data_IF_013868118230
#
_entry.id   IF_013868118230
#
_cell.length_a   1.000
_cell.length_b   1.000
_cell.length_c   1.000
_cell.angle_alpha   90.00
_cell.angle_beta   90.00
_cell.angle_gamma   90.00
#
_symmetry.space_group_name_H-M   'P 1'
#
loop_
_entity.id
_entity.type
_entity.pdbx_description
1 polymer ?
#
# COMPACT_ATOMS: atom_id res chain seq x y z
N UNK A 1 -23.19 -22.51 -22.99
CA UNK A 1 -21.89 -21.84 -22.36
C UNK A 1 -21.42 -22.01 -21.41
N UNK A 2 -20.03 -22.78 -22.13
CA UNK A 2 -19.20 -23.22 -20.54
C UNK A 2 -18.66 -21.98 -20.16
N UNK A 3 -18.64 -21.74 -18.80
CA UNK A 3 -18.13 -21.62 -17.93
C UNK A 3 -17.12 -21.47 -17.88
N UNK A 4 -15.78 -20.59 -18.38
CA UNK A 4 -14.57 -21.34 -17.62
C UNK A 4 -14.08 -20.47 -16.24
N UNK A 5 -14.46 -21.14 -15.22
CA UNK A 5 -14.01 -20.93 -14.08
C UNK A 5 -12.65 -21.14 -13.86
N UNK A 6 -11.90 -19.80 -13.99
CA UNK A 6 -10.46 -19.23 -13.81
C UNK A 6 -10.17 -19.26 -12.44
N UNK A 7 -9.94 -20.46 -11.67
CA UNK A 7 -9.49 -20.60 -10.51
C UNK A 7 -8.11 -19.23 -10.04
N UNK A 8 -8.88 -18.69 -9.19
CA UNK A 8 -8.20 -17.55 -8.60
C UNK A 8 -7.00 -18.37 -8.35
N UNK A 9 -5.47 -17.76 -8.16
CA UNK A 9 -4.13 -18.49 -7.47
C UNK A 9 -4.68 -18.16 -5.90
N UNK A 10 -4.64 -19.05 -5.39
CA UNK A 10 -4.64 -18.89 -3.53
C UNK A 10 -3.02 -18.51 -3.31
N UNK A 11 -3.53 -17.33 -2.81
CA UNK A 11 -2.46 -16.40 -2.13
C UNK A 11 -2.40 -16.43 -0.72
N UNK A 12 -0.90 -16.54 -0.59
CA UNK A 12 0.08 -16.86 0.83
C UNK A 12 -1.16 -16.12 1.77
N UNK A 13 -1.33 -16.70 3.13
CA UNK A 13 -2.03 -16.61 4.17
C UNK A 13 -1.44 -14.74 4.54
N UNK A 14 -0.61 -14.54 4.62
CA UNK A 14 -0.30 -13.27 4.58
C UNK A 14 -0.64 -12.30 3.79
N UNK A 15 -1.57 -12.88 2.59
CA UNK A 15 -1.79 -11.23 1.60
C UNK A 15 -3.23 -11.44 1.32
N UNK A 16 -3.91 -10.75 1.10
CA UNK A 16 -5.39 -9.84 1.25
C UNK A 16 -5.40 -10.03 -0.45
N UNK A 17 -6.15 -9.89 -1.03
CA UNK A 17 -7.27 -8.92 -2.44
C UNK A 17 -7.74 -8.58 -2.01
N UNK A 18 -8.26 -7.04 -2.28
CA UNK A 18 -9.37 -6.10 -2.21
C UNK A 18 -10.42 -7.05 -2.88
N UNK A 19 -11.87 -6.71 -1.90
CA UNK A 19 -12.95 -7.11 -2.73
C UNK A 19 -13.19 -6.54 -4.36
N UNK A 20 -13.51 -7.71 -4.92
CA UNK A 20 -13.18 -7.60 -6.19
C UNK A 20 -14.89 -7.18 -6.88
N UNK A 21 -15.46 -5.91 -6.68
CA UNK A 21 -16.59 -5.52 -6.80
C UNK A 21 -16.65 -5.32 -8.32
N UNK A 22 -17.86 -5.11 -8.80
CA UNK A 22 -17.91 -4.42 -10.08
C UNK A 22 -17.42 -3.39 -10.75
N UNK A 23 -17.38 -2.28 -9.31
CA UNK A 23 -16.76 -1.00 -9.67
C UNK A 23 -14.86 -0.95 -9.71
N UNK A 24 -14.77 -1.82 -8.79
CA UNK A 24 -13.13 -2.18 -9.17
C UNK A 24 -13.06 -2.80 -10.19
N UNK A 25 -13.54 -3.35 -10.94
CA UNK A 25 -13.21 -4.06 -12.37
C UNK A 25 -13.34 -3.49 -13.45
N UNK A 26 -13.79 -2.46 -13.14
CA UNK A 26 -14.59 -0.94 -14.14
C UNK A 26 -13.22 -0.49 -14.18
N UNK A 27 -12.54 -0.30 -13.02
CA UNK A 27 -11.70 1.02 -12.99
C UNK A 27 -10.16 0.00 -13.11
N UNK A 28 -10.26 -0.93 -12.93
CA UNK A 28 -8.96 -2.08 -13.53
C UNK A 28 -9.02 -2.15 -14.85
N UNK A 29 -10.57 -2.02 -15.90
CA UNK A 29 -10.46 -2.37 -17.14
C UNK A 29 -9.71 -1.31 -17.94
N UNK A 30 -10.31 -0.29 -16.96
CA UNK A 30 -9.78 1.46 -18.01
C UNK A 30 -8.06 1.02 -18.11
N UNK A 31 -7.50 1.31 -16.42
CA UNK A 31 -6.11 1.29 -16.46
C UNK A 31 -5.69 0.14 -17.02
N UNK A 32 -5.80 -1.50 -17.69
CA UNK A 32 -4.94 -2.52 -18.37
C UNK A 32 -5.62 -2.44 -19.67
N UNK A 33 -6.43 -1.02 -20.17
CA UNK A 33 -6.57 -1.15 -21.78
C UNK A 33 -5.23 -0.10 -22.33
N UNK A 34 -4.86 -0.51 -23.06
CA UNK A 34 -3.45 -0.23 -24.37
C UNK A 34 -3.91 1.24 -24.73
N UNK A 35 -4.93 1.48 -24.66
CA UNK A 35 -5.11 2.34 -25.31
C UNK A 35 -6.13 3.93 -24.61
N UNK A 36 -5.86 3.44 -23.42
CA UNK A 36 -6.61 4.63 -22.34
C UNK A 36 -5.35 5.64 -22.07
N UNK A 37 -5.79 6.36 -22.39
CA UNK A 37 -4.86 8.16 -22.54
C UNK A 37 -4.20 8.34 -20.87
N UNK A 38 -2.81 8.63 -21.25
CA UNK A 38 -2.13 9.17 -19.80
C UNK A 38 -3.24 9.98 -19.07
N UNK A 39 -3.86 11.12 -19.04
CA UNK A 39 -4.51 11.63 -18.05
C UNK A 39 -5.77 10.42 -17.20
N UNK A 40 -6.36 9.44 -18.42
CA UNK A 40 -7.22 8.93 -17.49
C UNK A 40 -6.34 7.52 -16.45
N UNK A 41 -5.36 7.27 -17.45
CA UNK A 41 -4.79 5.90 -16.67
C UNK A 41 -4.07 6.68 -15.16
N UNK A 42 -3.78 7.91 -15.09
CA UNK A 42 -3.63 8.44 -14.13
C UNK A 42 -4.81 8.66 -12.72
N UNK A 43 -5.69 9.48 -13.68
CA UNK A 43 -6.78 9.31 -13.22
C UNK A 43 -7.53 8.11 -12.06
N UNK A 44 -7.61 7.11 -12.65
CA UNK A 44 -8.31 5.89 -12.14
C UNK A 44 -7.58 5.55 -11.74
N UNK A 45 -5.98 5.12 -11.70
CA UNK A 45 -4.93 4.62 -11.15
C UNK A 45 -4.77 5.19 -9.59
N UNK A 46 -4.98 7.07 -9.21
CA UNK A 46 -5.40 7.35 -8.60
C UNK A 46 -6.54 6.94 -7.57
N UNK A 47 -7.44 6.64 -7.97
CA UNK A 47 -8.61 6.09 -7.31
C UNK A 47 -8.30 4.99 -7.04
N UNK A 48 -8.06 4.05 -7.47
CA UNK A 48 -7.61 2.50 -7.08
C UNK A 48 -6.55 2.26 -5.58
N UNK A 49 -5.75 3.86 -5.99
CA UNK A 49 -4.71 3.51 -4.78
C UNK A 49 -5.41 4.08 -3.45
N UNK A 50 -6.62 5.10 -3.42
CA UNK A 50 -7.19 5.85 -2.77
C UNK A 50 -7.96 4.03 -1.74
N UNK A 51 -8.44 3.81 -3.03
CA UNK A 51 -9.27 2.07 -2.07
C UNK A 51 -8.45 1.39 -1.45
N UNK A 52 -7.25 0.97 -2.42
CA UNK A 52 -6.22 0.23 -1.81
C UNK A 52 -5.86 0.67 -0.34
N UNK A 53 -5.56 1.95 0.01
CA UNK A 53 -5.22 2.39 0.75
C UNK A 53 -5.79 2.54 2.11
N UNK A 54 -7.42 2.65 1.95
CA UNK A 54 -8.74 2.66 2.78
C UNK A 54 -8.73 1.17 3.34
N UNK A 55 -8.54 0.17 2.34
CA UNK A 55 -8.05 -1.24 2.83
C UNK A 55 -7.18 -1.72 3.45
N UNK A 56 -5.77 -1.07 3.15
CA UNK A 56 -5.02 -1.01 4.34
C UNK A 56 -5.10 -0.72 5.59
N UNK A 57 -5.54 0.38 5.87
CA UNK A 57 -6.18 1.08 7.14
C UNK A 57 -7.09 -0.18 7.69
N UNK A 58 -8.00 -0.81 7.21
CA UNK A 58 -8.61 -1.92 7.98
C UNK A 58 -7.82 -2.71 8.84
N UNK A 59 -6.81 -3.08 8.33
CA UNK A 59 -5.98 -4.13 9.00
C UNK A 59 -4.79 -3.54 10.33
N UNK A 60 -5.03 -2.27 10.51
CA UNK A 60 -4.31 -1.30 11.90
C UNK A 60 -5.40 -1.76 12.79
N UNK A 61 -4.26 -1.86 13.93
CA UNK A 61 -5.22 -2.15 15.20
C UNK A 61 -6.23 -0.68 16.11
N UNK A 62 -7.53 -0.77 16.25
CA UNK A 62 -8.10 0.11 16.91
C UNK A 62 -8.57 -0.31 18.94
N UNK A 63 -8.99 0.64 19.14
CA UNK A 63 -9.50 0.45 20.51
C UNK A 63 -10.64 0.99 20.71
N UNK A 64 -11.48 1.08 21.70
CA UNK A 64 -13.03 1.03 21.83
C UNK A 64 -12.72 2.71 22.31
N UNK A 65 -13.51 3.45 21.75
CA UNK A 65 -13.52 4.75 22.49
C UNK A 65 -14.75 5.65 21.89
N UNK A 66 -15.77 6.02 23.44
CA UNK A 66 -16.95 6.56 23.25
C UNK A 66 -16.57 8.02 23.15
N UNK A 67 -17.54 8.50 22.52
CA UNK A 67 -17.30 10.21 22.41
C UNK A 67 -19.00 10.89 22.26
N UNK A 68 -19.14 12.05 22.81
CA UNK A 68 -20.64 12.39 23.18
C UNK A 68 -20.69 13.33 21.64
N UNK A 69 -21.81 12.57 21.17
CA UNK A 69 -22.28 13.47 19.57
C UNK A 69 -22.70 14.98 19.95
N UNK A 70 -22.87 16.08 18.95
CA UNK A 70 -23.55 17.07 18.89
C UNK A 70 -25.40 17.12 19.67
N UNK A 71 -25.71 16.12 19.60
CA UNK A 71 -26.73 15.71 19.91
C UNK A 71 -26.57 15.43 21.55
N UNK A 72 -26.03 14.83 21.96
CA UNK A 72 -26.08 14.78 23.69
C UNK A 72 -25.29 13.10 23.65
N UNK A 73 -26.05 12.49 22.57
CA UNK A 73 -25.79 11.13 22.74
C UNK A 73 -24.60 10.52 22.94
N UNK A 74 -24.28 9.36 23.72
CA UNK A 74 -23.34 8.98 23.62
C UNK A 74 -23.23 7.82 22.08
N UNK A 75 -21.95 7.52 21.52
CA UNK A 75 -21.50 7.06 21.02
C UNK A 75 -20.62 6.22 20.64
N UNK A 76 -20.42 4.83 21.12
CA UNK A 76 -19.67 3.62 20.97
C UNK A 76 -19.01 3.15 19.92
N UNK A 77 -17.78 3.69 19.71
CA UNK A 77 -17.10 4.08 18.22
C UNK A 77 -15.44 3.38 18.81
N UNK A 78 -15.10 3.59 17.16
CA UNK A 78 -12.83 3.06 17.76
C UNK A 78 -12.42 3.97 17.43
N UNK A 79 -11.12 3.97 17.56
CA UNK A 79 -10.07 5.33 17.56
C UNK A 79 -8.99 4.27 16.70
N UNK A 80 -8.01 4.56 15.85
CA UNK A 80 -6.50 4.15 15.44
C UNK A 80 -5.67 4.03 16.90
N UNK A 81 -5.07 3.22 16.81
CA UNK A 81 -3.51 2.73 18.08
C UNK A 81 -2.51 3.17 17.21
N UNK A 82 -1.46 3.84 17.67
CA UNK A 82 -0.46 4.27 17.12
C UNK A 82 -0.21 5.17 16.39
N UNK A 83 0.50 5.35 15.62
CA UNK A 83 1.14 6.49 14.26
C UNK A 83 1.49 5.63 13.22
N UNK A 84 0.98 5.73 12.22
CA UNK A 84 1.44 5.36 10.76
C UNK A 84 2.57 6.01 10.20
N UNK A 85 3.29 5.53 8.92
CA UNK A 85 4.33 5.94 7.86
C UNK A 85 3.88 5.40 6.82
N UNK A 86 3.94 6.47 5.72
CA UNK A 86 3.53 5.87 4.46
C UNK A 86 5.53 6.03 4.37
N UNK A 87 5.85 4.32 3.52
CA UNK A 87 7.47 4.68 2.98
C UNK A 87 7.30 3.97 1.21
N UNK A 88 7.34 4.84 0.77
CA UNK A 88 7.87 4.76 -0.10
C UNK A 88 9.18 4.25 -1.56
N UNK A 89 8.61 3.52 -2.06
CA UNK A 89 9.76 2.50 -3.11
C UNK A 89 9.90 3.03 -4.47
N UNK A 90 11.05 4.15 -4.40
CA UNK A 90 11.20 5.10 -5.00
C UNK A 90 11.98 4.31 -6.59
N UNK A 91 11.42 4.45 -7.54
CA UNK A 91 10.49 6.04 -7.99
C UNK A 91 8.83 5.95 -8.12
N UNK A 92 8.81 4.19 -8.42
CA UNK A 92 7.56 3.88 -8.27
C UNK A 92 6.44 4.29 -7.69
N UNK A 93 6.82 3.75 -6.50
CA UNK A 93 6.07 3.93 -4.62
C UNK A 93 5.48 5.59 -4.63
N UNK A 94 6.03 6.34 -5.37
CA UNK A 94 5.70 7.91 -5.15
C UNK A 94 4.76 8.35 -5.61
N UNK A 95 3.96 7.26 -6.71
CA UNK A 95 2.67 7.98 -7.30
C UNK A 95 1.15 7.67 -6.22
N UNK A 96 1.85 6.63 -4.81
CA UNK A 96 0.95 6.36 -4.02
C UNK A 96 1.00 7.24 -2.74
N UNK A 97 1.65 8.24 -2.75
CA UNK A 97 2.04 9.15 -1.97
C UNK A 97 0.92 10.03 -1.76
N UNK A 98 0.33 10.54 -2.95
CA UNK A 98 -0.79 11.69 -2.95
C UNK A 98 -1.94 10.83 -2.52
N UNK A 99 -2.38 9.69 -2.86
CA UNK A 99 -3.46 8.61 -2.33
C UNK A 99 -4.03 8.47 -0.81
N UNK A 100 -1.93 8.44 -0.42
CA UNK A 100 -2.09 7.83 1.09
C UNK A 100 -2.60 8.96 2.02
N UNK A 101 -1.81 10.60 1.31
CA UNK A 101 -2.20 11.63 2.16
C UNK A 101 -3.78 12.22 1.92
N UNK A 102 -4.29 11.87 1.13
CA UNK A 102 -6.08 12.02 0.67
C UNK A 102 -6.46 11.20 1.84
N UNK A 103 -6.04 9.90 2.04
CA UNK A 103 -6.60 9.57 3.34
C UNK A 103 -6.32 9.45 4.73
N UNK A 104 -4.71 10.14 4.89
CA UNK A 104 -4.57 9.81 5.96
C UNK A 104 -4.03 11.66 6.28
N UNK A 105 -4.56 12.21 7.10
CA UNK A 105 -3.87 13.48 7.27
C UNK A 105 -2.93 13.55 8.23
N UNK A 106 -2.15 14.57 8.10
CA UNK A 106 -0.80 14.57 8.53
C UNK A 106 0.42 13.37 8.69
N UNK A 107 0.09 12.32 7.69
CA UNK A 107 1.01 11.43 7.94
C UNK A 107 2.20 11.64 7.07
N UNK A 108 3.64 11.03 7.70
CA UNK A 108 4.72 11.35 7.30
C UNK A 108 5.01 10.18 6.14
N UNK A 109 5.90 10.76 5.59
CA UNK A 109 6.40 10.06 4.16
C UNK A 109 7.81 9.61 4.64
N UNK A 110 8.32 8.81 4.72
CA UNK A 110 9.66 7.88 4.54
C UNK A 110 9.62 7.71 3.10
N UNK A 111 11.29 7.60 2.93
CA UNK A 111 11.68 7.39 1.05
C UNK A 111 12.48 6.00 1.20
N UNK A 112 12.65 5.02 0.20
CA UNK A 112 13.34 4.24 -0.37
C UNK A 112 14.40 4.20 -1.59
N UNK A 113 15.52 4.27 -1.72
CA UNK A 113 15.74 3.89 -3.18
C UNK A 113 16.31 2.71 -3.12
N UNK A 114 15.75 1.83 -4.29
CA UNK A 114 15.92 0.58 -4.52
C UNK A 114 16.55 0.79 -6.06
N UNK A 115 18.24 0.58 -6.04
CA UNK A 115 18.04 0.18 -7.84
C UNK A 115 18.74 -1.24 -8.03
N UNK A 116 19.08 -2.04 -9.30
CA UNK A 116 19.67 -2.90 -9.62
C UNK A 116 21.10 -2.72 -9.62
N UNK A 117 21.94 -3.39 -9.28
CA UNK A 117 23.42 -3.43 -9.48
C UNK A 117 23.54 -4.07 -10.82
N UNK A 118 23.94 -3.05 -11.72
CA UNK A 118 24.51 -3.23 -13.40
C UNK A 118 25.07 -4.31 -13.60
N UNK A 119 26.24 -5.17 -12.48
CA UNK A 119 26.66 -6.01 -13.03
C UNK A 119 26.42 -7.21 -12.37
N UNK A 120 25.42 -7.15 -11.09
CA UNK A 120 24.49 -8.49 -10.56
C UNK A 120 23.32 -8.85 -10.28
N UNK A 121 22.40 -7.56 -11.23
CA UNK A 121 21.09 -7.52 -11.64
C UNK A 121 20.62 -7.61 -10.02
N UNK A 122 20.99 -7.76 -9.13
CA UNK A 122 20.76 -7.28 -7.69
C UNK A 122 20.27 -6.42 -7.01
N UNK A 123 19.18 -6.12 -6.62
CA UNK A 123 18.75 -5.11 -5.83
C UNK A 123 19.82 -4.63 -4.63
N UNK A 124 19.86 -3.30 -4.84
CA UNK A 124 21.08 -2.42 -3.90
C UNK A 124 20.04 -0.97 -3.43
N UNK A 125 20.16 -0.88 -2.09
CA UNK A 125 19.77 0.24 -1.29
C UNK A 125 20.90 1.49 -1.72
N UNK A 126 20.84 2.32 -2.25
CA UNK A 126 21.16 3.81 -2.58
C UNK A 126 20.49 4.79 -1.62
N UNK A 127 19.38 5.15 -1.19
CA UNK A 127 19.34 5.91 -0.34
C UNK A 127 18.14 5.37 0.58
N UNK A 128 17.94 5.81 1.82
CA UNK A 128 16.98 5.63 2.92
C UNK A 128 16.71 6.80 3.37
N UNK A 129 15.55 7.57 3.68
CA UNK A 129 15.53 8.42 4.50
C UNK A 129 13.86 8.50 4.88
N UNK A 130 14.03 7.81 6.42
CA UNK A 130 12.87 7.42 7.42
C UNK A 130 12.58 8.62 8.49
N UNK A 131 11.85 8.51 9.08
CA UNK A 131 11.55 9.41 10.57
C UNK A 131 12.10 8.71 11.51
N UNK A 132 12.87 9.52 12.18
CA UNK A 132 13.84 9.39 13.59
C UNK A 132 12.73 7.73 14.52
N UNK A 133 11.56 8.23 14.40
CA UNK A 133 10.94 7.15 15.49
C UNK A 133 9.77 6.05 14.22
N UNK A 134 10.51 5.80 13.33
CA UNK A 134 10.12 5.05 12.23
C UNK A 134 10.15 3.24 13.03
N UNK A 135 10.53 2.91 13.57
CA UNK A 135 10.13 1.58 14.94
C UNK A 135 9.22 1.83 15.39
N UNK A 136 8.99 2.94 15.71
CA UNK A 136 7.73 3.27 16.42
C UNK A 136 6.27 2.92 15.89
N UNK A 137 6.06 3.23 14.74
CA UNK A 137 5.23 3.44 13.91
C UNK A 137 4.47 2.20 13.10
N UNK A 138 3.63 2.42 12.34
CA UNK A 138 2.16 1.53 11.75
C UNK A 138 3.48 2.00 10.31
N UNK A 139 4.21 1.18 9.34
CA UNK A 139 4.43 1.32 8.08
C UNK A 139 3.87 0.93 6.86
N UNK A 140 3.19 1.28 6.43
CA UNK A 140 2.45 1.50 4.97
C UNK A 140 3.61 1.40 3.77
N UNK A 141 4.25 0.81 3.36
CA UNK A 141 5.01 0.37 1.95
C UNK A 141 4.72 0.40 1.11
N UNK A 142 4.79 1.29 0.43
CA UNK A 142 4.23 1.69 -0.90
C UNK A 142 5.06 1.18 -2.21
N UNK A 143 4.72 0.75 -2.94
CA UNK A 143 5.10 -0.07 -4.28
C UNK A 143 3.62 -0.47 -5.46
N UNK A 144 3.46 0.01 -6.50
CA UNK A 144 2.39 -0.16 -7.36
C UNK A 144 2.74 -1.45 -8.22
N UNK A 145 3.85 -1.97 -8.19
CA UNK A 145 4.12 -2.95 -9.37
C UNK A 145 4.51 -4.36 -8.56
N UNK A 146 4.52 -5.21 -8.38
CA UNK A 146 5.45 -6.59 -7.73
C UNK A 146 5.66 -7.54 -8.51
N UNK A 147 6.87 -7.33 -8.91
CA UNK A 147 7.71 -8.40 -10.45
C UNK A 147 8.04 -9.72 -9.49
N UNK A 148 9.46 -9.29 -9.33
CA UNK A 148 9.96 -10.62 -8.83
C UNK A 148 9.99 -10.61 -7.15
N UNK A 149 9.54 -9.27 -6.72
CA UNK A 149 9.90 -8.90 -4.94
C UNK A 149 10.79 -8.45 -4.77
N UNK A 150 12.08 -8.68 -5.41
CA UNK A 150 13.05 -8.45 -5.22
C UNK A 150 13.49 -7.00 -4.21
N UNK A 151 12.91 -5.74 -4.92
CA UNK A 151 13.08 -4.25 -4.43
C UNK A 151 12.08 -4.45 -3.15
N UNK A 152 10.78 -4.83 -3.10
CA UNK A 152 9.97 -4.98 -1.85
C UNK A 152 11.03 -5.53 -0.47
N UNK A 153 11.60 -6.73 -1.24
CA UNK A 153 12.11 -7.33 0.29
C UNK A 153 13.33 -6.60 0.72
N UNK A 154 13.85 -6.15 -0.18
CA UNK A 154 14.89 -5.45 0.48
C UNK A 154 14.64 -4.12 0.80
N UNK A 155 13.49 -3.68 0.77
CA UNK A 155 13.08 -2.30 1.22
C UNK A 155 12.39 -2.58 2.70
N UNK A 156 11.91 -4.04 3.06
CA UNK A 156 11.43 -4.57 3.93
C UNK A 156 12.31 -5.21 5.26
N UNK A 157 13.74 -5.66 4.58
CA UNK A 157 14.93 -5.56 5.16
C UNK A 157 15.40 -4.16 5.57
N UNK A 158 15.36 -3.58 4.87
CA UNK A 158 15.94 -1.99 5.70
C UNK A 158 14.91 -1.82 6.37
N UNK A 159 13.47 -1.90 6.53
CA UNK A 159 12.72 -1.12 7.48
C UNK A 159 13.15 -1.87 9.14
N UNK A 160 13.04 -3.12 8.98
CA UNK A 160 13.60 -4.71 9.97
C UNK A 160 14.90 -3.59 10.43
N UNK A 161 16.22 -3.61 9.63
CA UNK A 161 17.32 -2.38 10.29
C UNK A 161 17.07 -1.40 10.89
N UNK A 162 16.01 -0.82 10.86
CA UNK A 162 15.58 0.81 11.46
C UNK A 162 15.25 0.06 12.43
N UNK A 163 14.85 -1.25 13.14
CA UNK A 163 13.65 -1.41 13.99
C UNK A 163 12.54 -1.68 14.23
N UNK A 164 12.36 -1.56 12.79
CA UNK A 164 10.32 -1.64 12.70
C UNK A 164 10.24 -3.17 12.42
N UNK A 165 9.43 -3.59 13.65
CA UNK A 165 9.00 -5.37 13.73
C UNK A 165 8.63 -5.37 12.58
N UNK A 166 8.36 -6.57 11.86
CA UNK A 166 7.69 -7.27 10.41
C UNK A 166 6.04 -7.33 10.63
N UNK A 167 5.87 -7.43 11.52
CA UNK A 167 3.94 -7.28 12.10
C UNK A 167 3.89 -6.34 12.26
N UNK A 168 4.68 -4.99 12.29
CA UNK A 168 3.90 -3.81 11.88
C UNK A 168 3.83 -3.07 10.61
N UNK A 169 4.40 -3.49 9.22
CA UNK A 169 4.84 -3.42 7.75
C UNK A 169 3.28 -4.16 7.06
N UNK A 170 2.90 -2.95 6.28
CA UNK A 170 1.82 -3.34 5.36
C UNK A 170 2.48 -2.85 4.43
N UNK A 171 2.71 -3.63 3.37
CA UNK A 171 2.75 -3.35 2.13
C UNK A 171 1.80 -3.76 0.93
N UNK A 172 1.70 -2.40 0.58
CA UNK A 172 0.60 -2.16 -0.65
C UNK A 172 1.05 -1.95 -2.14
N UNK A 173 -0.08 -3.10 -2.67
CA UNK A 173 0.71 -3.04 -4.09
C UNK A 173 -0.79 -3.80 -4.84
N UNK A 174 -0.43 -2.32 -6.01
CA UNK A 174 -1.75 -2.65 -7.23
C UNK A 174 -1.64 -3.98 -8.26
N UNK A 175 -0.58 -4.39 -8.05
CA UNK A 175 -0.94 -5.46 -9.86
C UNK A 175 0.61 -6.27 -9.24
N UNK A 176 0.16 -7.58 -9.37
CA UNK A 176 1.51 -8.79 -8.99
C UNK A 176 1.03 -8.65 -10.46
N UNK A 177 3.07 -8.87 -11.23
CA UNK A 177 3.11 -9.32 -12.50
C UNK A 177 3.50 -10.51 -12.45
N UNK A 178 2.68 -11.58 -13.45
CA UNK A 178 3.16 -13.03 -13.36
C UNK A 178 4.61 -12.67 -14.51
N UNK A 179 5.67 -12.64 -14.48
CA UNK A 179 6.78 -13.33 -15.27
C UNK A 179 6.67 -14.66 -16.00
#
# INVERSE_FOLDING_TARGET
MSGVSSGSPTLPPNAERMPQTPQMHALLTIIRDKNTQRSDFIFYSDRIIRLLVEEGLNHLPVFEHTVNTPTGVPYHGVAFQGRICGVSILRAGEAMEAGLRECCRSVRIGKILIQRDEDTAKPKLFYAKLPEDIADRWVLLLDPMLATGGSAIQAMQVLVDHGVQPSKILFLNLSLIHI
#
